data_IF_659892053449
#
_entry.id   IF_659892053449
#
_cell.length_a   1.000
_cell.length_b   1.000
_cell.length_c   1.000
_cell.angle_alpha   90.00
_cell.angle_beta   90.00
_cell.angle_gamma   90.00
#
_symmetry.space_group_name_H-M   'P 1'
#
loop_
_entity.id
_entity.type
_entity.pdbx_description
1 polymer ?
#
# COMPACT_ATOMS: atom_id res chain seq x y z
N UNK A 1 11.37 -8.45 9.62
CA UNK A 1 10.45 -9.64 9.14
C UNK A 1 10.91 -10.26 7.69
N UNK A 2 10.90 -11.16 7.68
CA UNK A 2 11.41 -11.43 6.33
C UNK A 2 9.98 -11.98 5.26
N UNK A 3 10.16 -11.10 4.07
CA UNK A 3 9.05 -10.93 2.96
C UNK A 3 9.43 -12.56 1.89
N UNK A 4 8.87 -12.77 0.85
CA UNK A 4 9.04 -13.93 -0.03
C UNK A 4 8.93 -12.79 -1.32
N UNK A 5 7.74 -11.66 -1.23
CA UNK A 5 7.54 -10.72 -1.85
C UNK A 5 7.01 -9.46 -1.52
N UNK A 6 8.20 -8.14 -2.09
CA UNK A 6 7.73 -6.90 -1.53
C UNK A 6 7.67 -5.64 -2.50
N UNK A 7 6.62 -5.54 -3.15
CA UNK A 7 6.88 -5.07 -4.10
C UNK A 7 5.49 -3.94 -4.10
N UNK A 8 5.68 -2.43 -4.81
CA UNK A 8 5.64 -1.22 -4.64
C UNK A 8 5.54 -0.39 -6.54
N UNK A 9 3.80 -0.57 -6.95
CA UNK A 9 4.29 0.05 -7.73
C UNK A 9 4.31 1.86 -8.00
N UNK A 10 5.09 2.45 -8.09
CA UNK A 10 5.52 4.09 -8.24
C UNK A 10 5.53 4.45 -9.55
N UNK A 11 5.04 5.72 -9.56
CA UNK A 11 4.85 6.63 -10.83
C UNK A 11 6.76 6.68 -10.78
N UNK A 12 7.30 7.32 -11.88
CA UNK A 12 8.63 7.71 -12.37
C UNK A 12 9.16 8.59 -11.35
N UNK A 13 7.73 9.47 -11.11
CA UNK A 13 8.51 10.60 -9.78
C UNK A 13 8.32 10.24 -8.70
N UNK A 14 7.90 8.89 -8.28
CA UNK A 14 7.66 8.48 -7.04
C UNK A 14 6.38 9.49 -6.16
N UNK A 15 5.81 10.11 -6.71
CA UNK A 15 4.82 11.11 -5.87
C UNK A 15 3.60 10.16 -6.40
N UNK A 16 3.42 9.22 -6.81
CA UNK A 16 2.48 8.28 -7.23
C UNK A 16 2.83 7.02 -6.98
N UNK A 17 1.24 5.96 -6.43
CA UNK A 17 1.49 4.81 -5.87
C UNK A 17 0.01 4.11 -5.97
N UNK A 18 -0.41 3.27 -6.85
CA UNK A 18 -1.58 3.00 -6.60
C UNK A 18 -1.74 1.62 -5.04
N UNK A 19 -0.50 0.84 -5.64
CA UNK A 19 -0.39 -0.33 -4.75
C UNK A 19 0.50 -0.57 -4.12
N UNK A 20 0.79 -1.68 -3.49
CA UNK A 20 1.94 -2.84 -2.81
C UNK A 20 1.30 -3.93 -2.82
N UNK A 21 2.33 -4.88 -2.78
CA UNK A 21 1.94 -6.21 -1.92
C UNK A 21 3.24 -6.73 -1.07
N UNK A 22 2.81 -7.31 -0.19
CA UNK A 22 3.75 -8.06 0.70
C UNK A 22 2.64 -9.61 0.88
N UNK A 23 4.00 -10.33 0.51
CA UNK A 23 4.05 -12.04 0.70
C UNK A 23 4.51 -12.46 2.04
N UNK A 24 4.67 -13.59 2.52
CA UNK A 24 5.21 -14.11 3.43
C UNK A 24 5.26 -15.56 3.69
N UNK A 25 5.66 -16.40 4.17
CA UNK A 25 5.85 -17.94 4.40
C UNK A 25 4.14 -18.20 5.54
N UNK A 26 3.91 -19.56 4.95
CA UNK A 26 2.44 -19.90 5.43
C UNK A 26 1.02 -19.04 5.55
N UNK A 27 0.23 -19.85 5.56
CA UNK A 27 -1.44 -19.19 5.36
C UNK A 27 -1.74 -19.71 4.14
N UNK A 28 -3.10 -19.18 3.42
CA UNK A 28 -3.46 -19.55 1.94
C UNK A 28 -4.18 -18.38 1.58
N UNK A 29 -4.10 -18.00 0.41
CA UNK A 29 -5.12 -16.59 -0.20
C UNK A 29 -4.52 -15.24 0.14
N UNK A 30 -4.45 -14.09 -0.33
CA UNK A 30 -4.40 -12.90 -0.07
C UNK A 30 -5.20 -12.13 0.10
N UNK A 31 -5.19 -11.04 1.48
CA UNK A 31 -6.35 -10.32 1.41
C UNK A 31 -6.14 -8.92 0.62
N UNK A 32 -7.24 -8.22 0.53
CA UNK A 32 -7.21 -6.54 -0.52
C UNK A 32 -7.91 -5.82 0.58
N UNK A 33 -6.79 -4.87 1.26
CA UNK A 33 -7.14 -3.97 1.57
C UNK A 33 -7.63 -2.64 0.61
N UNK A 34 -8.65 -1.77 0.64
CA UNK A 34 -8.40 -0.84 -0.47
C UNK A 34 -8.52 0.63 0.87
N UNK A 35 -7.65 1.51 1.09
CA UNK A 35 -7.31 2.90 1.37
C UNK A 35 -7.88 3.92 0.34
N UNK A 36 -7.76 4.87 0.87
CA UNK A 36 -8.22 6.44 0.42
C UNK A 36 -7.14 6.80 -0.20
N UNK A 37 -5.93 6.98 0.13
CA UNK A 37 -4.43 7.75 -0.17
C UNK A 37 -3.49 6.85 0.40
N UNK A 38 -2.44 6.64 -0.83
CA UNK A 38 -1.16 6.00 -0.24
C UNK A 38 -0.43 6.99 1.20
N UNK A 39 0.24 6.42 2.15
CA UNK A 39 0.91 6.75 2.75
C UNK A 39 2.42 6.66 2.46
N UNK A 40 3.19 6.76 3.39
CA UNK A 40 4.55 6.64 3.26
C UNK A 40 5.58 5.45 2.96
N UNK A 41 4.64 4.10 3.47
CA UNK A 41 5.18 3.20 3.38
C UNK A 41 6.05 2.45 1.31
N UNK A 42 6.97 2.43 1.25
CA UNK A 42 7.67 1.95 0.37
C UNK A 42 8.03 0.72 0.24
N UNK A 43 9.11 -0.07 -1.00
CA UNK A 43 9.19 -1.29 -1.30
C UNK A 43 10.22 -1.41 -0.18
N UNK A 44 10.62 -0.75 0.88
CA UNK A 44 11.89 -1.31 2.19
C UNK A 44 11.52 -1.13 2.56
N UNK A 45 10.19 0.17 3.38
CA UNK A 45 9.93 0.34 4.62
C UNK A 45 8.50 -0.26 4.70
N UNK A 46 7.78 -0.57 5.12
CA UNK A 46 6.13 -0.65 6.06
C UNK A 46 6.28 0.47 7.09
N UNK A 47 4.93 1.50 6.68
CA UNK A 47 4.51 2.14 7.86
C UNK A 47 3.80 1.71 8.84
N UNK A 48 3.03 2.48 9.99
CA UNK A 48 2.51 2.46 11.07
C UNK A 48 0.86 1.66 10.16
N UNK A 49 0.54 2.12 8.81
CA UNK A 49 -0.51 1.63 8.13
C UNK A 49 -0.62 -0.07 7.68
N UNK A 50 0.55 -0.26 6.79
CA UNK A 50 0.58 -1.24 6.41
C UNK A 50 1.48 -2.17 7.36
N UNK A 51 1.98 -2.15 8.43
CA UNK A 51 1.94 -2.95 9.91
C UNK A 51 0.91 -3.91 9.92
N UNK A 52 -0.05 -2.42 10.02
CA UNK A 52 -1.38 -2.85 11.06
C UNK A 52 -1.91 -3.58 9.85
N UNK A 53 -2.51 -3.72 8.71
CA UNK A 53 -2.99 -4.74 7.85
C UNK A 53 -2.15 -5.84 7.41
N UNK A 54 -0.97 -6.04 7.92
CA UNK A 54 -0.30 -7.13 8.26
C UNK A 54 -0.75 -7.91 9.12
N UNK A 55 -0.67 -7.70 10.26
CA UNK A 55 -1.07 -7.43 11.36
C UNK A 55 -2.29 -8.51 11.38
N UNK A 56 -3.50 -7.89 10.71
CA UNK A 56 -4.70 -8.35 10.23
C UNK A 56 -4.87 -9.62 9.52
N UNK A 57 -4.02 -9.25 7.99
CA UNK A 57 -4.29 -10.34 7.30
C UNK A 57 -3.15 -11.72 8.02
N UNK A 58 -1.98 -11.43 8.89
CA UNK A 58 -1.81 -13.03 9.59
C UNK A 58 -2.58 -13.34 10.05
N UNK A 59 -3.73 -12.56 10.85
CA UNK A 59 -4.36 -13.04 12.51
C UNK A 59 -5.25 -13.69 11.39
N UNK A 60 -5.83 -13.15 10.33
CA UNK A 60 -7.02 -13.85 9.70
C UNK A 60 -6.44 -15.36 8.80
N UNK A 61 -5.34 -15.59 9.01
CA UNK A 61 -4.83 -16.86 8.41
C UNK A 61 -4.38 -16.64 6.97
N UNK A 62 -3.64 -15.64 6.65
CA UNK A 62 -3.47 -15.42 4.82
C UNK A 62 -1.83 -15.49 5.21
N UNK A 63 -1.59 -15.86 3.74
CA UNK A 63 0.04 -15.69 3.39
C UNK A 63 0.48 -14.14 2.88
N UNK A 64 -0.82 -13.50 2.64
CA UNK A 64 -0.01 -12.25 1.97
C UNK A 64 -1.28 -10.69 1.91
N UNK A 65 -0.52 -10.01 1.47
CA UNK A 65 -1.86 -8.87 0.97
C UNK A 65 -1.22 -8.34 0.05
N UNK A 66 -2.90 -7.34 -0.84
CA UNK A 66 -2.67 -6.29 -1.33
C UNK A 66 -3.14 -4.81 -0.76
N UNK A 67 -2.54 -3.59 -0.88
CA UNK A 67 -3.18 -2.54 -0.48
C UNK A 67 -3.45 -2.04 -2.15
N UNK A 68 -4.20 -1.30 -2.51
CA UNK A 68 -4.96 -0.45 -3.46
C UNK A 68 -5.47 0.56 -2.80
N UNK A 69 -5.57 2.19 -3.45
CA UNK A 69 -5.52 2.87 -3.12
C UNK A 69 -6.89 3.64 -4.26
N UNK A 70 -7.71 4.14 -3.52
CA UNK A 70 -8.71 5.25 -4.76
C UNK A 70 -7.87 6.37 -5.03
N UNK A 71 -7.14 7.43 -4.87
CA UNK A 71 -6.25 7.98 -5.08
C UNK A 71 -4.38 7.84 -5.31
N UNK A 72 -3.86 8.05 -5.80
CA UNK A 72 -2.23 7.50 -5.94
C UNK A 72 -1.39 8.75 -5.53
N UNK A 73 -1.58 9.51 -5.60
CA UNK A 73 -1.07 10.54 -5.14
C UNK A 73 -0.61 10.87 -3.52
N UNK A 74 0.90 10.38 -2.74
CA UNK A 74 1.19 9.79 -1.68
C UNK A 74 0.83 11.00 -0.75
N UNK A 75 0.41 10.95 -0.09
CA UNK A 75 -0.13 11.85 1.10
C UNK A 75 -0.43 11.39 2.81
N UNK A 76 0.23 11.88 3.74
CA UNK A 76 -0.37 10.81 5.05
C UNK A 76 -1.62 11.67 5.68
N UNK A 77 -1.57 12.85 5.26
CA UNK A 77 -3.14 13.94 5.62
C UNK A 77 -3.97 13.66 4.48
N UNK A 78 -5.18 13.39 4.58
CA UNK A 78 -6.04 13.12 4.06
C UNK A 78 -6.49 14.88 3.11
N UNK A 79 -6.09 15.88 4.32
CA UNK A 79 -6.17 17.27 3.77
C UNK A 79 -4.90 17.54 2.52
N UNK A 80 -3.85 17.29 2.58
CA UNK A 80 -2.86 17.29 1.60
C UNK A 80 -2.81 16.51 -0.12
N UNK A 81 -3.75 15.73 0.31
CA UNK A 81 -5.10 14.69 -0.75
C UNK A 81 -5.81 15.52 -1.54
N UNK A 82 -6.27 16.55 -1.06
CA UNK A 82 -7.79 17.87 -1.22
C UNK A 82 -7.32 18.69 -2.05
N UNK A 83 -5.92 18.95 -1.92
CA UNK A 83 -5.21 19.60 -2.22
C UNK A 83 -4.17 19.49 -3.49
N UNK A 84 -4.48 18.54 -3.49
CA UNK A 84 -3.11 18.39 -4.95
C UNK A 84 -3.66 18.07 -5.88
N UNK A 85 -3.43 19.14 -7.25
CA UNK A 85 -3.75 19.89 -8.33
C UNK A 85 -4.01 18.25 -9.18
N UNK A 86 -3.53 17.45 -8.79
CA UNK A 86 -3.49 16.14 -9.85
C UNK A 86 -3.44 14.53 -8.86
N UNK A 87 -4.27 14.40 -8.19
CA UNK A 87 -4.51 13.69 -6.87
C UNK A 87 -4.32 12.28 -7.57
N UNK A 88 -4.89 11.93 -8.09
CA UNK A 88 -4.76 10.10 -9.35
C UNK A 88 -3.72 10.32 -10.38
N UNK A 89 -3.04 11.31 -10.75
CA UNK A 89 -1.80 10.89 -11.36
C UNK A 89 -1.94 10.50 -12.89
N UNK A 90 -0.68 10.96 -13.72
CA UNK A 90 -0.93 10.78 -15.07
C UNK A 90 -1.08 9.20 -15.59
N UNK A 91 -1.99 7.94 -14.84
CA UNK A 91 -1.98 7.38 -15.10
C UNK A 91 -3.43 6.05 -15.30
N UNK A 92 -4.64 7.46 -15.52
CA UNK A 92 -5.36 7.21 -15.59
C UNK A 92 -6.61 7.34 -16.55
#
# INVERSE_FOLDING_TARGET
>A
MQYLSQNAHFSRCKKYRYSLDRCWQGGSGKVLFIGLNPSTADHRRDDPTIRRCIGFAKSWGFHGLEVVNLFAFRATYPADLKRAEDPIGPAN
#
